data_IF_218494705037
#
_entry.id   IF_218494705037
#
_cell.length_a   1.000
_cell.length_b   1.000
_cell.length_c   1.000
_cell.angle_alpha   90.00
_cell.angle_beta   90.00
_cell.angle_gamma   90.00
#
_symmetry.space_group_name_H-M   'P 1'
#
loop_
_entity.id
_entity.type
_entity.pdbx_description
1 polymer ?
#
# COMPACT_ATOMS: atom_id res chain seq x y z
N UNK A 1 -9.56 14.10 14.42
CA UNK A 1 -10.80 14.11 13.53
C UNK A 1 -11.05 13.83 12.18
N UNK A 2 -11.96 12.99 11.68
CA UNK A 2 -12.25 12.22 10.72
C UNK A 2 -12.97 13.13 9.88
N UNK A 3 -13.44 13.72 8.89
CA UNK A 3 -14.25 14.10 8.66
C UNK A 3 -14.39 13.81 6.96
N UNK A 4 -16.10 13.77 6.35
CA UNK A 4 -16.14 13.00 5.36
C UNK A 4 -16.06 14.28 4.61
N UNK A 5 -15.86 14.26 3.19
CA UNK A 5 -15.65 15.74 2.29
C UNK A 5 -16.10 15.18 0.95
N UNK A 6 -17.18 16.05 0.51
CA UNK A 6 -17.22 16.17 -1.10
C UNK A 6 -15.97 16.20 -2.33
N UNK A 7 -15.78 15.19 -3.29
CA UNK A 7 -14.62 14.81 -4.03
C UNK A 7 -14.22 16.63 -4.56
N UNK A 8 -15.54 17.42 -5.10
CA UNK A 8 -15.07 18.79 -5.89
C UNK A 8 -13.95 19.79 -4.69
N UNK A 9 -14.27 19.49 -3.41
CA UNK A 9 -13.72 19.98 -2.30
C UNK A 9 -12.83 19.89 -1.69
N UNK A 10 -12.53 18.54 -1.95
CA UNK A 10 -11.43 17.93 -1.28
C UNK A 10 -9.93 18.17 -1.37
N UNK A 11 -9.80 18.95 -2.68
CA UNK A 11 -8.48 19.44 -2.45
C UNK A 11 -8.53 20.75 -2.04
N UNK A 12 -9.35 21.27 -1.20
CA UNK A 12 -9.06 22.68 -0.11
C UNK A 12 -8.41 21.92 1.24
N UNK A 13 -8.77 20.46 1.26
CA UNK A 13 -8.11 20.08 2.47
C UNK A 13 -7.24 18.87 2.47
N UNK A 14 -6.52 18.49 1.33
CA UNK A 14 -5.17 17.24 1.12
C UNK A 14 -4.28 18.66 1.37
N UNK A 15 -3.35 18.04 1.66
CA UNK A 15 -1.92 18.03 1.88
C UNK A 15 -1.24 18.68 0.29
N UNK A 16 -0.61 19.44 0.36
CA UNK A 16 -0.57 20.58 -1.16
C UNK A 16 0.58 19.27 -1.45
N UNK A 17 0.68 18.51 -2.68
CA UNK A 17 1.40 17.60 -3.79
C UNK A 17 0.87 16.12 -3.75
N UNK A 18 -0.14 16.05 -2.86
CA UNK A 18 -0.82 14.40 -3.00
C UNK A 18 -1.44 14.41 -3.98
N UNK A 19 -1.97 15.14 -4.80
CA UNK A 19 -3.04 14.91 -5.78
C UNK A 19 -2.61 16.48 -6.77
N UNK A 20 -1.93 17.44 -6.47
CA UNK A 20 -1.26 18.19 -7.49
C UNK A 20 -0.67 18.17 -8.86
N UNK A 21 -0.77 16.63 -8.60
CA UNK A 21 0.10 16.14 -11.00
C UNK A 21 -1.26 14.98 -10.99
N UNK A 22 -2.38 15.09 -10.77
CA UNK A 22 -3.51 14.72 -11.48
C UNK A 22 -3.79 15.64 -12.30
N UNK A 23 -3.36 15.82 -13.04
CA UNK A 23 -4.02 16.29 -14.48
C UNK A 23 -4.18 15.14 -15.48
N UNK A 24 -5.64 15.09 -14.60
CA UNK A 24 -6.48 13.98 -15.46
C UNK A 24 -6.34 14.40 -16.78
N UNK A 25 -6.04 13.83 -17.63
CA UNK A 25 -6.67 13.56 -18.85
C UNK A 25 -8.50 13.21 -18.93
N UNK A 26 -9.06 13.87 -19.73
CA UNK A 26 -10.79 13.54 -18.99
C UNK A 26 -11.25 12.43 -18.51
N UNK A 27 -10.90 11.12 -18.89
CA UNK A 27 -11.24 10.25 -18.26
C UNK A 27 -11.07 9.84 -17.14
N UNK A 28 -10.38 10.53 -16.30
CA UNK A 28 -10.06 10.22 -14.99
C UNK A 28 -11.58 11.25 -13.63
N UNK A 29 -11.75 12.44 -14.47
CA UNK A 29 -12.67 13.31 -14.04
C UNK A 29 -14.26 12.91 -13.51
N UNK A 30 -14.36 11.77 -14.40
CA UNK A 30 -15.98 10.99 -14.20
C UNK A 30 -15.73 10.08 -12.96
N UNK A 31 -14.36 9.21 -13.42
CA UNK A 31 -14.14 8.11 -12.37
C UNK A 31 -14.17 8.83 -10.50
N UNK A 32 -13.31 9.91 -10.54
CA UNK A 32 -13.21 11.16 -9.52
C UNK A 32 -14.49 11.73 -8.51
N UNK A 33 -15.29 11.98 -9.70
CA UNK A 33 -16.41 12.37 -9.19
C UNK A 33 -17.27 12.20 -8.89
N UNK A 34 -17.30 10.53 -8.38
CA UNK A 34 -18.09 9.80 -7.68
C UNK A 34 -17.38 8.91 -6.30
N UNK A 35 -15.57 9.31 -6.29
CA UNK A 35 -14.76 8.92 -5.41
C UNK A 35 -15.27 9.68 -4.03
N UNK A 36 -15.46 9.20 -2.87
CA UNK A 36 -15.78 9.51 -1.26
C UNK A 36 -13.81 9.95 -0.98
N UNK A 37 -13.62 11.21 0.09
CA UNK A 37 -12.52 11.36 0.36
C UNK A 37 -13.31 11.55 1.86
N UNK A 38 -12.27 10.78 3.06
CA UNK A 38 -12.43 10.93 4.31
C UNK A 38 -10.95 11.42 4.54
N UNK A 39 -11.22 12.38 5.47
CA UNK A 39 -10.09 13.45 5.79
C UNK A 39 -9.90 13.38 7.31
N UNK A 40 -8.30 12.84 7.73
CA UNK A 40 -8.19 13.20 9.20
C UNK A 40 -7.59 14.86 9.36
N UNK A 41 -7.97 15.27 10.46
CA UNK A 41 -8.16 17.24 10.45
C UNK A 41 -7.56 17.24 12.28
N UNK A 42 -6.14 17.60 12.54
CA UNK A 42 -5.55 17.83 13.86
C UNK A 42 -6.69 19.07 14.55
N UNK A 43 -6.99 18.87 15.67
CA UNK A 43 -7.34 20.02 16.09
C UNK A 43 -5.88 21.05 17.23
N UNK A 44 -6.42 22.54 17.00
CA UNK A 44 -5.99 22.97 17.45
C UNK A 44 -5.23 23.03 19.12
N UNK A 45 -4.26 22.60 19.47
CA UNK A 45 -4.14 22.22 20.87
C UNK A 45 -4.70 23.52 21.89
N UNK A 46 -4.20 24.99 21.43
CA UNK A 46 -4.24 26.55 22.06
C UNK A 46 -6.22 26.39 21.43
N UNK A 47 -6.80 26.29 20.64
CA UNK A 47 -7.96 26.60 20.78
C UNK A 47 -9.31 25.05 20.23
N UNK A 48 -9.95 24.85 21.53
CA UNK A 48 -10.17 23.34 21.58
C UNK A 48 -11.75 23.99 20.71
N UNK A 49 -11.90 23.15 19.25
CA UNK A 49 -12.99 23.31 18.24
C UNK A 49 -12.23 23.67 17.01
N UNK A 50 -11.19 24.20 17.16
CA UNK A 50 -10.75 24.77 15.69
C UNK A 50 -9.61 23.66 15.18
N UNK A 51 -9.93 23.42 14.23
CA UNK A 51 -9.20 22.31 12.99
C UNK A 51 -7.98 23.01 12.43
N UNK A 52 -7.04 22.50 12.24
CA UNK A 52 -6.31 22.65 11.17
C UNK A 52 -7.09 22.97 9.51
N UNK A 53 -6.85 24.00 8.58
CA UNK A 53 -7.49 24.20 7.40
C UNK A 53 -6.77 22.66 6.46
N UNK A 54 -6.09 22.10 6.53
CA UNK A 54 -5.34 21.13 5.53
C UNK A 54 -5.51 20.06 6.33
N UNK A 55 -5.89 18.63 5.54
CA UNK A 55 -6.05 17.54 5.80
C UNK A 55 -4.08 17.17 6.12
N UNK A 56 -4.44 16.14 7.46
CA UNK A 56 -2.90 15.62 8.05
C UNK A 56 -2.76 14.21 7.28
N UNK A 57 -4.30 13.61 6.81
CA UNK A 57 -3.81 12.17 6.34
C UNK A 57 -5.77 12.23 5.57
N UNK A 58 -5.81 11.42 4.25
CA UNK A 58 -6.84 11.20 3.71
C UNK A 58 -7.30 9.28 3.04
N UNK A 59 -7.86 8.95 3.31
CA UNK A 59 -8.85 7.82 2.70
C UNK A 59 -9.65 7.99 1.35
N UNK A 60 -9.01 7.80 0.47
CA UNK A 60 -10.21 7.83 -0.80
C UNK A 60 -10.93 6.09 -0.79
N UNK A 61 -12.00 6.33 -0.65
CA UNK A 61 -13.34 5.25 -1.29
C UNK A 61 -13.81 5.23 -2.49
N UNK A 62 -13.54 3.99 -3.44
CA UNK A 62 -13.86 3.77 -4.73
C UNK A 62 -15.90 4.43 -4.77
N UNK A 63 -16.77 4.71 -6.06
CA UNK A 63 -18.21 4.93 -5.75
C UNK A 63 -18.95 3.52 -4.84
N UNK A 64 -18.24 2.48 -4.87
CA UNK A 64 -18.70 1.16 -4.02
C UNK A 64 -18.49 1.32 -3.02
N UNK A 65 -18.03 2.49 -2.18
CA UNK A 65 -17.42 2.60 -0.89
C UNK A 65 -16.61 1.66 -0.06
N UNK A 66 -15.58 1.25 -1.03
CA UNK A 66 -14.34 0.51 -1.13
C UNK A 66 -13.09 1.27 -0.42
N UNK A 67 -12.25 1.48 0.25
CA UNK A 67 -11.02 1.81 0.27
C UNK A 67 -10.25 1.98 -1.08
N UNK A 68 -9.63 2.24 -1.75
CA UNK A 68 -8.81 2.71 -3.20
C UNK A 68 -7.99 3.08 -2.86
N UNK A 69 -7.57 4.46 -1.67
CA UNK A 69 -6.09 4.79 -1.67
C UNK A 69 -6.00 5.04 -0.04
N UNK A 70 -4.91 5.46 -0.10
CA UNK A 70 -4.63 5.74 1.90
C UNK A 70 -3.69 6.38 1.55
N UNK A 71 -3.40 8.12 1.59
CA UNK A 71 -2.35 8.76 1.39
C UNK A 71 -1.63 8.76 2.91
N UNK A 72 -0.44 9.44 3.03
CA UNK A 72 0.59 9.04 3.99
C UNK A 72 1.03 7.77 4.64
N UNK A 73 0.48 6.87 3.42
CA UNK A 73 1.56 5.83 3.93
C UNK A 73 2.50 5.14 2.93
N UNK A 74 2.27 5.96 1.17
CA UNK A 74 3.47 5.91 0.69
C UNK A 74 5.32 6.55 1.02
N UNK A 75 6.22 5.87 0.20
CA UNK A 75 7.18 6.67 0.31
C UNK A 75 7.17 8.12 -0.23
N UNK A 76 7.43 9.02 0.26
CA UNK A 76 7.63 10.48 -0.48
C UNK A 76 6.13 11.20 0.15
N UNK A 77 5.28 10.58 0.48
CA UNK A 77 3.68 11.33 1.29
C UNK A 77 4.73 11.95 2.46
N UNK A 78 4.09 12.98 2.75
CA UNK A 78 4.50 13.48 4.32
C UNK A 78 3.37 13.14 5.20
N UNK A 79 3.11 11.82 5.97
CA UNK A 79 2.59 11.94 6.93
C UNK A 79 3.25 11.87 7.84
N UNK A 80 3.03 12.42 9.27
CA UNK A 80 3.68 12.11 10.44
C UNK A 80 4.09 10.95 10.98
N UNK A 81 5.04 10.64 11.19
CA UNK A 81 4.82 8.86 11.48
C UNK A 81 3.96 8.60 12.73
N UNK A 82 3.48 9.54 13.59
CA UNK A 82 2.13 9.59 14.63
C UNK A 82 1.02 9.47 14.43
N UNK A 83 1.17 9.66 12.97
CA UNK A 83 -0.50 9.72 12.39
C UNK A 83 -0.23 8.07 11.57
N UNK A 84 0.44 7.47 11.42
CA UNK A 84 0.54 6.35 10.63
C UNK A 84 -0.59 5.25 10.99
N UNK A 85 -0.36 4.85 12.73
CA UNK A 85 -1.46 4.02 13.25
C UNK A 85 -2.92 4.48 13.60
N UNK A 86 -3.24 5.62 13.29
CA UNK A 86 -4.26 6.16 13.81
C UNK A 86 -4.78 5.73 12.05
N UNK A 87 -4.41 6.53 10.68
CA UNK A 87 -4.48 6.05 9.69
C UNK A 87 -4.60 4.35 9.40
N UNK A 88 -4.08 4.01 9.65
CA UNK A 88 -4.15 2.08 9.18
C UNK A 88 -5.75 1.89 10.57
N UNK A 89 -5.64 2.13 11.60
CA UNK A 89 -7.07 1.89 12.47
C UNK A 89 -8.26 2.39 11.69
N UNK A 90 -8.60 3.54 10.68
CA UNK A 90 -9.20 3.64 9.93
C UNK A 90 -9.78 2.97 9.23
N UNK A 91 -8.49 2.90 8.17
CA UNK A 91 -8.82 2.65 7.11
C UNK A 91 -8.89 0.29 7.66
N UNK A 92 -8.59 -0.32 8.25
CA UNK A 92 -9.42 -1.45 8.57
C UNK A 92 -11.28 -1.41 9.25
N UNK A 93 -11.22 -0.09 9.53
CA UNK A 93 -12.56 -0.01 9.53
C UNK A 93 -13.73 -0.20 8.61
N UNK A 94 -13.17 0.11 7.76
CA UNK A 94 -14.01 0.64 6.23
C UNK A 94 -13.55 -0.52 5.26
N UNK A 95 -14.78 -1.00 4.49
CA UNK A 95 -14.31 -2.14 3.54
C UNK A 95 -13.50 -1.53 2.51
N UNK A 96 -13.13 -3.31 2.11
CA UNK A 96 -11.43 -3.20 1.63
C UNK A 96 -10.43 -2.40 2.16
N UNK A 97 -10.09 -1.91 3.42
CA UNK A 97 -9.05 -1.80 3.87
C UNK A 97 -8.55 -2.86 4.38
N UNK A 98 -8.67 -3.59 4.97
CA UNK A 98 -7.77 -4.90 5.30
C UNK A 98 -6.60 -5.11 3.94
N UNK A 99 -7.15 -5.35 3.03
CA UNK A 99 -6.74 -5.57 1.93
C UNK A 99 -6.06 -4.31 1.09
N UNK A 100 -5.94 -3.79 1.23
CA UNK A 100 -5.75 -2.37 0.89
C UNK A 100 -4.34 -2.61 1.56
N UNK A 101 -4.33 -2.60 3.17
CA UNK A 101 -3.18 -2.33 3.47
C UNK A 101 -2.61 -3.76 3.76
N UNK A 102 -2.78 -4.94 3.40
CA UNK A 102 -2.00 -6.21 2.75
C UNK A 102 -0.91 -6.22 1.66
N UNK A 103 -2.07 -5.07 0.58
CA UNK A 103 -1.26 -4.82 -0.42
C UNK A 103 0.18 -3.87 0.40
N UNK A 104 -0.27 -3.03 0.61
CA UNK A 104 0.82 -1.96 1.02
C UNK A 104 2.00 -2.20 1.93
N UNK A 105 1.59 -3.52 2.74
CA UNK A 105 2.49 -4.34 3.56
C UNK A 105 3.46 -4.99 3.20
N UNK A 106 2.71 -5.87 2.07
CA UNK A 106 3.94 -6.62 0.80
C UNK A 106 4.47 -5.50 -0.24
N UNK A 107 3.78 -4.22 -0.49
CA UNK A 107 4.78 -3.52 -1.34
C UNK A 107 6.11 -3.55 -0.50
N UNK A 108 5.87 -2.71 0.55
CA UNK A 108 6.78 -2.34 1.64
C UNK A 108 8.17 -3.80 2.29
N UNK A 109 7.86 -4.83 2.10
CA UNK A 109 8.38 -5.82 2.29
C UNK A 109 9.24 -5.98 1.16
N UNK A 110 8.84 -5.83 -0.30
CA UNK A 110 9.13 -6.25 -1.81
C UNK A 110 10.57 -5.03 -1.61
N UNK A 111 10.48 -3.44 -1.25
CA UNK A 111 11.27 -2.77 -1.11
C UNK A 111 12.37 -2.84 -0.21
N UNK A 112 11.86 -4.18 1.21
CA UNK A 112 12.97 -3.95 2.20
C UNK A 112 13.87 -5.29 1.47
N UNK A 113 13.50 -6.31 0.53
CA UNK A 113 14.53 -6.95 -0.02
C UNK A 113 15.02 -7.11 -1.08
N UNK A 114 14.51 -5.57 -1.96
CA UNK A 114 15.15 -4.94 -3.01
C UNK A 114 16.32 -3.80 -2.43
N UNK A 115 16.41 -3.41 -1.08
CA UNK A 115 17.39 -2.83 -0.09
C UNK A 115 18.70 -3.94 0.16
N UNK A 116 17.76 -5.17 0.80
CA UNK A 116 19.04 -6.17 0.76
C UNK A 116 19.61 -6.50 -0.27
N UNK A 117 19.14 -6.53 -1.13
CA UNK A 117 19.54 -7.38 -2.65
C UNK A 117 20.89 -6.44 -3.10
N UNK A 118 20.53 -4.73 -3.45
CA UNK A 118 21.50 -3.65 -3.43
C UNK A 118 22.49 -3.84 -2.40
N UNK A 119 22.55 -4.01 -0.93
CA UNK A 119 23.46 -4.21 -0.24
C UNK A 119 24.08 -5.45 -0.13
N UNK A 120 24.19 -6.85 -0.98
CA UNK A 120 24.40 -8.00 -1.06
C UNK A 120 24.10 -8.83 0.43
N UNK A 121 22.66 -8.19 1.45
CA UNK A 121 22.44 -8.73 2.40
C UNK A 121 21.68 -9.87 2.40
N UNK A 122 21.79 -11.10 3.25
CA UNK A 122 21.23 -11.94 2.93
C UNK A 122 19.63 -12.38 3.52
N UNK A 123 18.94 -12.87 2.92
CA UNK A 123 17.44 -12.86 3.35
C UNK A 123 17.13 -14.04 4.16
N UNK A 124 16.54 -13.59 5.30
CA UNK A 124 15.97 -14.94 6.14
C UNK A 124 15.04 -16.11 5.22
N UNK A 125 14.68 -16.95 6.43
CA UNK A 125 13.84 -18.28 5.82
C UNK A 125 12.41 -17.51 5.52
N UNK A 126 12.22 -16.67 6.66
CA UNK A 126 10.69 -15.95 6.27
C UNK A 126 10.84 -15.01 5.00
N UNK A 127 11.69 -14.58 5.14
CA UNK A 127 11.56 -13.39 3.77
C UNK A 127 11.41 -14.41 2.67
N UNK A 128 12.44 -15.37 2.44
CA UNK A 128 12.28 -16.48 1.25
C UNK A 128 11.28 -17.28 0.80
N UNK A 129 10.34 -17.29 2.21
CA UNK A 129 8.82 -17.83 1.95
C UNK A 129 8.17 -16.53 1.65
N UNK A 130 8.27 -15.61 1.92
CA UNK A 130 7.35 -14.44 0.90
C UNK A 130 7.64 -14.11 -0.02
N UNK A 131 8.92 -13.96 -0.57
CA UNK A 131 8.90 -14.28 -2.09
C UNK A 131 8.57 -15.21 -2.75
N UNK A 132 8.79 -16.43 -2.43
CA UNK A 132 8.39 -17.56 -3.09
C UNK A 132 7.01 -17.49 -2.54
N UNK A 133 5.96 -16.84 -1.89
CA UNK A 133 4.57 -17.00 -1.93
C UNK A 133 4.05 -18.19 -1.58
N UNK A 134 4.79 -18.75 -0.68
CA UNK A 134 4.51 -19.99 0.25
C UNK A 134 3.73 -20.50 0.98
N UNK A 135 2.87 -19.11 1.37
CA UNK A 135 2.39 -19.31 2.91
C UNK A 135 0.77 -18.47 1.82
N UNK A 136 1.14 -17.47 1.20
CA UNK A 136 0.13 -16.89 0.79
C UNK A 136 0.14 -15.98 -0.77
N UNK A 137 -0.23 -15.15 -1.77
CA UNK A 137 0.22 -14.94 -2.80
C UNK A 137 0.57 -13.30 -2.51
N UNK A 138 1.45 -12.70 -3.00
CA UNK A 138 1.68 -11.72 -2.79
C UNK A 138 0.69 -10.66 -3.66
N UNK A 139 0.29 -9.35 -2.45
CA UNK A 139 -0.57 -8.36 -2.95
C UNK A 139 0.00 -7.60 -3.08
N UNK A 140 -0.43 -7.16 -4.91
CA UNK A 140 -0.14 -5.71 -5.47
C UNK A 140 -0.81 -4.68 -5.18
N UNK A 141 -0.10 -3.70 -5.22
CA UNK A 141 -1.23 -2.08 -5.57
C UNK A 141 -1.64 -1.98 -6.60
N UNK A 142 -0.86 -2.64 -7.53
CA UNK A 142 -0.96 -1.68 -9.44
C UNK A 142 -2.36 -2.39 -9.81
N UNK A 143 -2.88 -1.20 -10.52
CA UNK A 143 -4.00 -1.29 -10.95
C UNK A 143 -4.48 -2.39 -11.87
N UNK A 144 -3.37 -2.80 -12.86
CA UNK A 144 -3.12 -3.47 -14.23
C UNK A 144 -3.09 -5.05 -13.69
N UNK A 145 -2.95 -5.54 -12.12
CA UNK A 145 -2.65 -6.92 -11.97
C UNK A 145 -1.44 -7.38 -12.46
N UNK A 146 -0.09 -6.57 -12.84
CA UNK A 146 1.08 -7.13 -13.15
C UNK A 146 1.18 -7.15 -11.81
N UNK A 147 2.55 -8.05 -12.04
CA UNK A 147 3.60 -8.76 -11.13
C UNK A 147 4.77 -7.40 -10.48
N UNK A 148 4.76 -7.35 -9.24
CA UNK A 148 5.83 -6.37 -9.06
C UNK A 148 7.14 -6.85 -9.65
N UNK A 149 7.91 -5.76 -10.54
CA UNK A 149 9.07 -6.36 -11.59
C UNK A 149 10.29 -6.37 -10.65
N UNK A 150 10.19 -6.51 -8.92
CA UNK A 150 11.33 -6.62 -8.40
C UNK A 150 11.42 -8.09 -8.02
N UNK A 151 9.93 -8.74 -8.11
CA UNK A 151 9.44 -10.16 -7.77
C UNK A 151 10.46 -11.29 -8.88
N UNK A 152 10.27 -11.08 -9.72
CA UNK A 152 11.03 -11.75 -10.58
C UNK A 152 12.74 -11.88 -10.77
N UNK A 153 13.52 -10.06 -10.16
CA UNK A 153 14.42 -9.86 -9.90
C UNK A 153 15.33 -10.12 -8.48
N UNK A 154 14.60 -10.41 -7.58
CA UNK A 154 14.86 -11.09 -6.18
C UNK A 154 14.80 -12.82 -6.58
N UNK A 155 14.02 -12.96 -7.36
CA UNK A 155 13.82 -14.65 -7.31
C UNK A 155 14.83 -15.32 -7.99
N UNK A 156 14.98 -14.58 -9.62
CA UNK A 156 16.86 -14.68 -10.06
C UNK A 156 18.28 -14.14 -9.18
N UNK A 157 18.25 -13.48 -8.27
CA UNK A 157 19.26 -13.01 -7.37
C UNK A 157 19.14 -14.17 -6.38
N UNK A 158 18.03 -14.79 -5.61
CA UNK A 158 18.16 -15.60 -4.61
C UNK A 158 17.41 -16.82 -4.85
N UNK A 159 18.04 -17.47 -5.72
CA UNK A 159 17.09 -18.28 -6.13
C UNK A 159 16.63 -19.86 -5.68
N UNK A 160 16.22 -21.37 -5.90
CA UNK A 160 15.44 -21.95 -5.07
C UNK A 160 16.61 -23.06 -4.25
N UNK A 161 18.05 -22.88 -4.98
CA UNK A 161 18.76 -23.45 -3.72
C UNK A 161 19.10 -22.71 -2.96
N UNK A 162 19.52 -21.19 -2.95
CA UNK A 162 19.78 -20.45 -1.79
C UNK A 162 18.37 -20.91 -0.87
N UNK A 163 17.24 -20.54 -1.10
CA UNK A 163 16.07 -20.65 -0.72
C UNK A 163 16.14 -21.93 0.55
N UNK A 164 16.68 -23.02 -0.43
CA UNK A 164 16.11 -24.76 0.45
C UNK A 164 17.60 -24.46 1.33
N UNK A 165 18.73 -24.15 1.01
CA UNK A 165 20.02 -24.44 1.89
C UNK A 165 19.67 -23.21 3.06
N UNK A 166 19.00 -22.12 3.07
CA UNK A 166 18.42 -21.38 4.18
C UNK A 166 17.04 -22.07 4.76
N UNK A 167 16.77 -23.03 4.74
CA UNK A 167 15.49 -24.17 5.10
C UNK A 167 14.46 -24.03 4.84
N UNK A 168 14.23 -23.50 3.52
CA UNK A 168 12.24 -23.41 3.36
C UNK A 168 12.07 -24.66 2.99
N UNK A 169 10.84 -24.84 3.19
CA UNK A 169 10.26 -26.15 2.89
C UNK A 169 9.85 -26.31 1.52
N UNK A 170 11.22 -27.28 1.28
CA UNK A 170 10.98 -27.97 -0.20
C UNK A 170 9.88 -28.83 -0.66
N UNK A 171 8.67 -28.84 0.01
CA UNK A 171 7.62 -29.37 -0.45
C UNK A 171 6.49 -28.31 -1.03
N UNK A 172 6.68 -27.65 0.38
CA UNK A 172 5.70 -25.98 -0.03
C UNK A 172 6.78 -25.29 -1.50
N UNK A 173 7.88 -25.25 -1.96
CA UNK A 173 8.12 -24.65 -3.04
C UNK A 173 7.33 -25.57 -4.10
N UNK A 174 7.98 -26.78 -4.03
CA UNK A 174 7.26 -27.63 -5.51
C UNK A 174 6.02 -26.83 -5.76
N UNK A 175 5.11 -27.22 -4.65
CA UNK A 175 3.54 -26.68 -4.24
C UNK A 175 3.44 -25.59 -5.51
N UNK A 176 3.98 -24.70 -4.62
CA UNK A 176 4.37 -23.66 -5.49
C UNK A 176 4.67 -23.54 -7.13
N UNK A 177 5.61 -23.68 -7.25
CA UNK A 177 5.91 -24.06 -8.80
C UNK A 177 4.98 -24.90 -9.44
N UNK A 178 4.10 -25.93 -9.04
CA UNK A 178 3.58 -26.84 -9.63
C UNK A 178 2.27 -25.82 -10.21
N UNK A 179 1.82 -24.77 -8.90
CA UNK A 179 0.13 -24.24 -9.11
C UNK A 179 0.92 -23.30 -10.55
N UNK A 180 2.62 -22.63 -10.95
CA UNK A 180 2.30 -21.92 -12.11
C UNK A 180 2.05 -22.44 -13.04
N UNK A 181 2.43 -23.56 -13.23
CA UNK A 181 2.54 -24.09 -14.38
C UNK A 181 0.91 -24.66 -15.25
N UNK A 182 0.00 -24.42 -14.68
CA UNK A 182 -1.57 -24.78 -15.28
C UNK A 182 -2.69 -23.66 -15.62
N UNK A 183 -1.81 -22.01 -15.58
CA UNK A 183 -2.96 -20.69 -16.42
C UNK A 183 -2.25 -20.65 -17.74
#
# INVERSE_FOLDING_TARGET
RWCVVDPNVAHNYLVYGEYGHSKSTGSDKESNSKAKFIIFRLEDPNSPGVYASNGSASIRLDPNGIVDEVSGLNDGQAVEDALVPIVKKKALSLPGGEKYLQKFDDKQALIRLDKKMEKGEDLTKEELSFLYELDRPIATLDTYNEEDPRIPELKEKYGIEYALEKGVDANKMVASLDSCDIA
#
